data_IF_080043735862
#
_entry.id   IF_080043735862
#
_cell.length_a   1.000
_cell.length_b   1.000
_cell.length_c   1.000
_cell.angle_alpha   90.00
_cell.angle_beta   90.00
_cell.angle_gamma   90.00
#
_symmetry.space_group_name_H-M   'P 1'
#
loop_
_entity.id
_entity.type
_entity.pdbx_description
1 polymer ?
#
# COMPACT_ATOMS: atom_id res chain seq x y z
N UNK A 1 17.15 -0.76 0.50
CA UNK A 1 16.85 0.36 -0.39
C UNK A 1 14.90 -0.08 -0.22
N UNK A 2 13.98 0.62 -0.39
CA UNK A 2 12.80 0.59 -0.77
C UNK A 2 12.51 -0.11 -2.17
N UNK A 3 11.74 -0.69 -2.40
CA UNK A 3 11.57 -1.02 -3.94
C UNK A 3 10.62 -0.20 -4.19
N UNK A 4 9.91 0.40 -3.67
CA UNK A 4 9.05 1.70 -4.17
C UNK A 4 9.05 2.70 -3.63
N UNK A 5 9.46 4.13 -3.92
CA UNK A 5 9.20 5.08 -3.34
C UNK A 5 8.18 6.03 -3.69
N UNK A 6 7.76 6.82 -2.55
CA UNK A 6 6.52 7.97 -2.72
C UNK A 6 7.35 8.90 -4.04
N UNK A 7 6.87 9.46 -4.63
CA UNK A 7 7.25 10.56 -5.63
C UNK A 7 6.14 11.28 -5.77
N UNK A 8 6.33 12.75 -5.73
CA UNK A 8 5.32 13.68 -5.99
C UNK A 8 4.47 13.94 -7.19
N UNK A 9 4.75 12.44 -8.09
CA UNK A 9 4.07 12.51 -9.45
C UNK A 9 3.03 11.51 -9.05
N UNK A 10 3.26 11.09 -7.79
CA UNK A 10 1.54 9.61 -7.11
C UNK A 10 0.62 10.81 -6.59
N UNK A 11 1.45 12.08 -6.26
CA UNK A 11 0.25 12.98 -5.49
C UNK A 11 -0.86 12.97 -6.37
N UNK A 12 -2.26 12.88 -6.02
CA UNK A 12 -3.49 14.13 -6.33
C UNK A 12 -3.77 15.43 -5.52
N UNK A 13 -2.84 15.83 -5.39
CA UNK A 13 -2.85 17.04 -4.41
C UNK A 13 -4.28 17.05 -3.82
N UNK A 14 -4.58 15.56 -3.13
CA UNK A 14 -5.81 15.70 -1.45
C UNK A 14 -5.23 14.77 -0.92
N UNK A 15 -4.74 15.87 0.42
CA UNK A 15 -3.59 14.72 1.54
C UNK A 15 -4.41 13.77 2.19
N UNK A 16 -5.14 13.51 2.27
CA UNK A 16 -6.18 12.09 2.73
C UNK A 16 -6.05 11.06 1.66
N UNK A 17 -5.79 11.47 0.76
CA UNK A 17 -5.44 9.84 -0.27
C UNK A 17 -3.92 10.07 -0.48
N UNK A 18 -3.56 11.09 -0.22
CA UNK A 18 -1.80 10.65 -0.53
C UNK A 18 -1.23 10.23 0.79
N UNK A 19 -1.78 10.35 1.59
CA UNK A 19 -1.69 9.68 2.72
C UNK A 19 -1.83 8.00 3.13
N UNK A 20 -3.30 7.54 2.04
CA UNK A 20 -3.54 6.28 1.79
C UNK A 20 -2.49 5.56 0.84
N UNK A 21 -1.82 5.95 -0.19
CA UNK A 21 -0.97 5.87 -1.52
C UNK A 21 0.46 5.76 -0.43
N UNK A 22 0.53 6.58 0.37
CA UNK A 22 1.99 6.23 0.93
C UNK A 22 1.75 5.13 1.69
N UNK A 23 0.49 4.65 2.52
CA UNK A 23 0.43 3.21 2.85
C UNK A 23 0.31 2.27 2.39
N UNK A 24 -0.25 1.94 1.15
CA UNK A 24 -0.39 1.13 -0.24
C UNK A 24 1.17 0.89 -0.37
N UNK A 25 1.98 1.96 -0.92
CA UNK A 25 3.46 1.33 -0.79
C UNK A 25 4.05 1.45 -0.06
N UNK A 26 4.12 1.33 1.63
CA UNK A 26 4.05 0.62 2.43
C UNK A 26 3.82 -0.90 2.63
N UNK A 27 2.58 -1.01 2.33
CA UNK A 27 2.58 -2.84 2.18
C UNK A 27 3.49 -3.06 1.16
N UNK A 28 3.50 -2.39 0.01
CA UNK A 28 4.34 -3.03 -1.23
C UNK A 28 5.81 -3.52 -0.97
N UNK A 29 6.16 -2.38 -0.01
CA UNK A 29 8.05 -2.58 -0.02
C UNK A 29 7.89 -3.46 1.31
N UNK A 30 7.24 -3.88 2.16
CA UNK A 30 6.81 -4.74 3.12
C UNK A 30 6.79 -6.52 2.44
N UNK A 31 6.19 -6.13 1.24
CA UNK A 31 6.34 -7.38 0.85
C UNK A 31 7.24 -8.05 -0.36
N UNK A 32 7.57 -6.85 -0.51
CA UNK A 32 8.83 -6.86 -1.30
C UNK A 32 9.99 -7.51 -0.69
N UNK A 33 10.38 -6.67 0.46
CA UNK A 33 11.62 -7.37 1.54
C UNK A 33 11.17 -8.84 1.73
N UNK A 34 10.04 -9.07 2.11
CA UNK A 34 9.33 -10.43 2.82
C UNK A 34 9.50 -11.36 1.31
N UNK A 35 9.67 -11.52 0.35
CA UNK A 35 9.68 -12.45 -0.49
C UNK A 35 11.11 -12.01 -0.67
N UNK A 36 12.02 -11.19 -0.63
CA UNK A 36 13.45 -10.80 -1.26
C UNK A 36 14.29 -11.73 0.19
N UNK A 37 13.77 -11.67 1.10
CA UNK A 37 14.70 -12.40 2.24
C UNK A 37 14.13 -14.01 2.40
N UNK A 38 13.22 -14.59 1.77
CA UNK A 38 12.63 -16.05 1.65
C UNK A 38 12.02 -15.66 2.85
N UNK A 39 11.14 -15.07 3.85
CA UNK A 39 10.54 -15.08 5.04
C UNK A 39 8.99 -16.22 4.75
N UNK A 40 9.09 -16.78 5.90
CA UNK A 40 7.79 -17.78 5.96
C UNK A 40 6.65 -17.41 5.43
N UNK A 41 5.71 -18.00 4.36
CA UNK A 41 4.59 -17.99 3.45
C UNK A 41 3.93 -17.62 4.68
N UNK A 42 3.28 -17.85 5.99
CA UNK A 42 2.81 -17.11 6.81
C UNK A 42 2.80 -15.80 6.96
N UNK A 43 4.10 -14.94 6.85
CA UNK A 43 4.39 -13.75 6.95
C UNK A 43 3.95 -13.06 5.47
N UNK A 44 4.27 -13.59 4.40
CA UNK A 44 3.77 -13.12 3.06
C UNK A 44 2.46 -12.84 2.84
N UNK A 45 1.81 -14.13 3.36
CA UNK A 45 0.37 -13.88 3.77
C UNK A 45 -0.11 -13.38 4.39
N UNK A 46 0.10 -12.71 5.37
CA UNK A 46 -0.33 -11.79 6.64
C UNK A 46 -0.05 -10.29 6.00
N UNK A 47 0.76 -10.07 5.32
CA UNK A 47 1.21 -8.53 4.68
C UNK A 47 0.28 -8.67 3.40
N UNK A 48 -0.04 -9.68 2.79
CA UNK A 48 -0.63 -9.56 1.46
C UNK A 48 -1.96 -9.50 1.61
N UNK A 49 -2.46 -10.03 3.07
CA UNK A 49 -3.85 -10.38 3.26
C UNK A 49 -4.51 -8.79 3.64
N UNK A 50 -3.38 -7.92 4.30
CA UNK A 50 -3.09 -6.65 4.97
C UNK A 50 -3.47 -5.51 3.93
N UNK A 51 -2.48 -5.94 2.76
CA UNK A 51 -2.20 -4.75 1.51
C UNK A 51 -3.73 -5.00 0.95
N UNK A 52 -4.81 -5.98 0.40
CA UNK A 52 -6.07 -6.35 -0.26
C UNK A 52 -6.96 -5.68 0.82
N UNK A 53 -6.92 -5.96 1.77
CA UNK A 53 -7.73 -5.22 2.72
C UNK A 53 -7.55 -3.79 2.55
N UNK A 54 -6.38 -3.03 2.55
CA UNK A 54 -6.20 -1.69 2.79
C UNK A 54 -6.68 -0.73 1.77
N UNK A 55 -6.35 -1.65 0.63
CA UNK A 55 -6.57 -1.24 -1.34
C UNK A 55 -8.31 -1.18 -1.57
N UNK A 56 -8.99 -2.45 -0.58
CA UNK A 56 -10.21 -2.32 -0.63
C UNK A 56 -11.02 -0.82 -0.30
N UNK A 57 -10.51 -0.82 1.41
CA UNK A 57 -10.91 0.38 2.06
C UNK A 57 -10.04 1.84 1.76
N UNK A 58 -9.07 1.84 0.52
CA UNK A 58 -9.15 2.95 0.34
C UNK A 58 -9.93 3.51 -1.19
N UNK A 59 -10.29 2.32 -1.86
CA UNK A 59 -11.03 2.83 -3.00
C UNK A 59 -12.73 2.84 -2.46
N UNK A 60 -13.44 2.38 -1.25
CA UNK A 60 -14.31 2.62 -1.30
C UNK A 60 -14.09 4.45 -0.12
N UNK A 61 -13.33 4.54 0.41
CA UNK A 61 -12.71 6.53 0.64
C UNK A 61 -12.96 7.33 -0.50
N UNK A 62 -11.98 6.69 -1.53
CA UNK A 62 -12.54 7.60 -2.88
C UNK A 62 -13.62 7.53 -3.65
N UNK A 63 -14.60 6.59 -3.47
CA UNK A 63 -15.91 6.41 -4.31
C UNK A 63 -16.83 7.04 -3.50
N UNK A 64 -16.72 7.60 -1.99
CA UNK A 64 -17.01 8.21 -0.84
C UNK A 64 -17.33 9.30 -0.60
N UNK A 65 -15.94 9.96 -1.46
CA UNK A 65 -15.61 11.33 -1.53
C UNK A 65 -16.29 12.20 -2.99
N UNK A 66 -15.98 11.24 -3.80
CA UNK A 66 -16.29 11.31 -5.12
C UNK A 66 -17.92 10.90 -5.73
N UNK A 67 -18.65 10.43 -4.99
CA UNK A 67 -19.93 10.34 -5.09
C UNK A 67 -20.98 11.45 -4.96
#
# INVERSE_FOLDING_TARGET
>A
MAFMAWTEELSVKIPSIDRQHRTLIGYINKLDDALGRGHAEQLIEMILNGLVRYTSAHFMYEEMLFS
#
